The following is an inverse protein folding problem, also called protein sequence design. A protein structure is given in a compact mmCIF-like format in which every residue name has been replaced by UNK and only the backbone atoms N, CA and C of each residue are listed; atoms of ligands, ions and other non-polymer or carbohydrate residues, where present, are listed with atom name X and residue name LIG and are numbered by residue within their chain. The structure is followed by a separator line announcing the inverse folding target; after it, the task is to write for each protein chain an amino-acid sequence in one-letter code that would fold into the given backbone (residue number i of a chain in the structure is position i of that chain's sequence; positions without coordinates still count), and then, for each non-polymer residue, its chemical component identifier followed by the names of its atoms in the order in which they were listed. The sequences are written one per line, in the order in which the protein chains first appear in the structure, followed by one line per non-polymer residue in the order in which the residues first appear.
data_IF_984427236162
#
_entry.id   IF_984427236162
#
_cell.length_a   1.000
_cell.length_b   1.000
_cell.length_c   1.000
_cell.angle_alpha   90.00
_cell.angle_beta   90.00
_cell.angle_gamma   90.00
#
_symmetry.space_group_name_H-M   'P 1'
#
loop_
_entity.id
_entity.type
_entity.pdbx_description
1 polymer ?
#
# COMPACT_ATOMS: atom_id res chain seq x y z
N UNK A 1 18.15 13.79 -14.07
CA UNK A 1 17.84 12.49 -14.42
C UNK A 1 16.52 12.00 -14.29
N UNK A 2 16.38 12.17 -15.94
CA UNK A 2 15.07 11.27 -16.48
C UNK A 2 15.43 10.30 -17.31
N UNK A 3 15.62 9.10 -16.55
CA UNK A 3 15.33 7.85 -17.19
C UNK A 3 13.76 7.45 -17.71
N UNK A 4 13.49 7.34 -18.78
CA UNK A 4 12.69 7.19 -19.13
C UNK A 4 11.55 5.92 -18.87
N UNK A 5 10.71 6.33 -17.22
CA UNK A 5 10.49 5.42 -16.49
C UNK A 5 9.08 4.60 -16.95
N UNK A 6 9.26 3.59 -17.93
CA UNK A 6 8.37 2.84 -18.26
C UNK A 6 7.56 1.97 -16.84
N UNK A 7 6.94 2.72 -16.66
CA UNK A 7 5.75 2.36 -15.81
C UNK A 7 4.79 1.79 -16.44
N UNK A 8 4.58 0.65 -15.42
CA UNK A 8 3.01 -0.15 -15.81
C UNK A 8 1.88 0.09 -14.88
N UNK A 9 1.14 1.44 -15.07
CA UNK A 9 0.09 1.66 -14.00
C UNK A 9 -1.12 1.14 -13.78
N UNK A 10 -1.01 0.12 -14.26
CA UNK A 10 -1.79 -1.18 -14.04
C UNK A 10 -1.39 -2.21 -12.96
N UNK A 11 -0.13 -2.39 -13.49
CA UNK A 11 0.90 -3.11 -12.44
C UNK A 11 0.83 -2.61 -11.45
N UNK A 12 1.27 -1.50 -11.23
CA UNK A 12 1.35 -0.64 -9.67
C UNK A 12 0.39 -0.70 -8.63
N UNK A 13 -0.88 -0.45 -9.56
CA UNK A 13 -2.35 -0.25 -9.00
C UNK A 13 -2.49 -1.47 -8.52
N UNK A 14 -2.33 -2.62 -9.29
CA UNK A 14 -2.46 -3.96 -8.74
C UNK A 14 -1.48 -4.06 -7.82
N UNK A 15 -0.22 -3.98 -7.26
CA UNK A 15 0.57 -4.07 -6.10
C UNK A 15 0.30 -3.09 -4.85
N UNK A 16 -0.62 -1.92 -5.31
CA UNK A 16 -1.10 -0.96 -4.15
C UNK A 16 -2.29 -1.62 -3.58
N UNK A 17 -3.15 -2.07 -4.02
CA UNK A 17 -4.50 -3.48 -3.79
C UNK A 17 -3.99 -4.27 -2.85
N UNK A 18 -2.94 -5.31 -3.59
CA UNK A 18 -2.70 -6.34 -2.90
C UNK A 18 -1.53 -6.05 -1.60
N UNK A 19 -0.71 -4.50 -1.48
CA UNK A 19 -0.56 -4.34 0.14
C UNK A 19 -1.62 -3.74 0.82
N UNK A 20 -2.71 -3.11 0.79
CA UNK A 20 -3.89 -3.01 1.44
C UNK A 20 -4.12 -4.58 1.95
N UNK A 21 -4.72 -5.59 0.56
CA UNK A 21 -5.04 -6.82 1.29
C UNK A 21 -4.32 -7.50 2.76
N UNK A 22 -2.77 -7.57 2.25
CA UNK A 22 -1.62 -7.97 3.18
C UNK A 22 -1.98 -7.04 4.35
N UNK A 23 -1.78 -5.76 4.71
CA UNK A 23 -1.83 -5.48 5.03
C UNK A 23 -2.97 -5.84 6.78
N UNK A 24 -4.10 -5.78 6.16
CA UNK A 24 -5.38 -6.02 6.87
C UNK A 24 -5.47 -7.70 6.89
N UNK A 25 -4.35 -8.34 6.01
CA UNK A 25 -4.34 -9.68 6.81
C UNK A 25 -3.55 -10.08 8.56
N UNK A 26 -2.26 -9.14 8.23
CA UNK A 26 -1.31 -8.87 8.89
C UNK A 26 -1.74 -8.40 10.22
N UNK A 27 -2.87 -7.85 10.32
CA UNK A 27 -3.44 -7.09 11.48
C UNK A 27 -4.28 -7.83 12.08
N UNK A 28 -4.94 -8.61 11.27
CA UNK A 28 -6.02 -10.14 11.48
C UNK A 28 -5.71 -10.92 12.35
N UNK A 29 -3.92 -11.77 11.96
CA UNK A 29 -3.39 -12.41 12.30
C UNK A 29 -2.96 -11.84 13.76
N UNK A 30 -2.21 -11.03 14.10
CA UNK A 30 -1.94 -10.53 15.17
C UNK A 30 -2.94 -10.26 16.09
N UNK A 31 -3.82 -9.59 15.88
CA UNK A 31 -5.47 -9.49 16.87
C UNK A 31 -5.54 -11.01 17.59
N UNK A 32 -5.77 -11.94 16.21
CA UNK A 32 -6.00 -13.62 16.65
C UNK A 32 -4.79 -13.95 17.66
N UNK A 33 -3.78 -13.48 17.23
CA UNK A 33 -2.57 -13.92 18.05
C UNK A 33 -2.95 -13.38 19.55
N UNK A 34 -2.85 -12.08 19.53
CA UNK A 34 -3.30 -11.27 20.76
C UNK A 34 -4.11 -11.98 21.88
N UNK A 35 -5.44 -12.40 21.20
CA UNK A 35 -6.77 -13.01 22.04
C UNK A 35 -6.77 -14.16 22.37
N UNK A 36 -5.34 -15.14 21.33
CA UNK A 36 -5.15 -16.22 22.25
C UNK A 36 -4.40 -16.11 23.30
N UNK A 37 -3.26 -15.16 23.31
CA UNK A 37 -2.32 -15.34 24.68
C UNK A 37 -3.11 -14.74 25.72
N UNK A 38 -4.28 -13.74 25.38
CA UNK A 38 -5.46 -13.19 26.17
C UNK A 38 -5.85 -14.13 26.80
N UNK A 39 -6.12 -15.50 26.26
CA UNK A 39 -7.10 -16.51 26.97
C UNK A 39 -5.97 -17.42 28.09
N UNK A 40 -4.75 -17.63 27.20
CA UNK A 40 -3.82 -18.06 27.84
C UNK A 40 -3.29 -17.58 28.91
N UNK A 41 -4.10 -16.57 29.83
CA UNK A 41 -3.07 -15.88 30.45
C UNK A 41 -3.14 -16.79 32.20
N UNK A 42 -4.80 -17.56 31.94
CA UNK A 42 -5.15 -17.88 33.24
C UNK A 42 -4.12 -18.75 33.59
N UNK A 43 -3.12 -19.31 32.82
CA UNK A 43 -2.10 -20.66 33.04
C UNK A 43 -0.73 -19.59 33.60
N UNK A 44 -0.98 -18.94 33.37
CA UNK A 44 0.76 -17.93 34.08
C UNK A 44 0.66 -17.06 35.34
N UNK A 45 1.32 -17.06 36.10
CA UNK A 45 1.70 -16.60 37.59
C UNK A 45 2.46 -16.18 37.65
N UNK A 46 2.61 -14.86 38.74
CA UNK A 46 3.64 -13.56 39.08
C UNK A 46 3.79 -13.21 38.07
N UNK A 47 5.50 -12.73 38.18
CA UNK A 47 5.92 -11.97 37.22
C UNK A 47 6.12 -12.55 35.66
N UNK A 48 5.97 -13.70 35.22
CA UNK A 48 5.75 -14.30 34.17
C UNK A 48 4.85 -14.14 33.59
N UNK A 49 3.61 -13.43 33.97
CA UNK A 49 1.67 -12.94 33.33
C UNK A 49 2.16 -11.56 33.42
N UNK A 50 3.05 -11.12 34.28
CA UNK A 50 3.40 -9.63 33.87
C UNK A 50 3.99 -9.19 32.78
N UNK A 51 4.84 -10.30 32.70
CA UNK A 51 6.06 -10.04 31.39
C UNK A 51 5.47 -10.36 30.09
N UNK A 52 4.82 -11.11 30.30
CA UNK A 52 3.80 -11.52 28.89
C UNK A 52 2.71 -10.77 28.45
N UNK A 53 2.15 -10.21 29.22
CA UNK A 53 0.82 -8.42 29.53
C UNK A 53 2.04 -7.76 28.78
N UNK A 54 3.04 -7.52 29.50
CA UNK A 54 3.96 -6.10 28.91
C UNK A 54 4.47 -6.52 27.37
N UNK A 55 4.62 -7.61 27.04
CA UNK A 55 5.03 -8.27 25.75
C UNK A 55 3.90 -7.74 24.62
N UNK A 56 2.72 -8.88 25.28
CA UNK A 56 1.34 -8.76 24.19
C UNK A 56 1.30 -7.16 23.85
N UNK A 57 1.07 -6.15 24.66
CA UNK A 57 1.01 -4.80 24.65
C UNK A 57 2.05 -4.24 23.38
N UNK A 58 3.42 -4.18 24.03
CA UNK A 58 3.65 -4.23 23.21
C UNK A 58 4.21 -4.63 21.11
N UNK A 59 3.81 -6.05 21.71
CA UNK A 59 3.33 -6.09 19.95
C UNK A 59 2.24 -5.84 19.57
N UNK A 60 1.07 -5.57 20.12
CA UNK A 60 -0.01 -4.81 19.50
C UNK A 60 0.38 -3.15 19.15
N UNK A 61 1.11 -2.69 19.67
CA UNK A 61 1.25 -1.01 19.47
C UNK A 61 2.45 -1.83 18.13
N UNK A 62 3.48 -2.56 17.54
CA UNK A 62 4.17 -2.44 16.88
C UNK A 62 3.27 -3.32 15.97
N UNK A 63 2.89 -4.14 15.98
CA UNK A 63 1.74 -4.24 14.68
C UNK A 63 0.46 -3.53 14.65
N UNK A 64 0.50 -2.48 15.13
CA UNK A 64 -0.41 -1.49 14.83
C UNK A 64 0.42 -0.48 14.22
N UNK A 65 1.97 0.13 14.21
CA UNK A 65 2.64 0.52 13.38
C UNK A 65 2.99 -0.14 12.35
N UNK A 66 3.15 -1.24 11.79
CA UNK A 66 3.70 -1.79 10.76
C UNK A 66 2.02 -1.96 9.53
N UNK A 67 1.03 -2.03 10.39
CA UNK A 67 -0.44 -1.79 9.98
C UNK A 67 -0.09 -0.30 9.45
N UNK A 68 -0.16 0.53 10.06
CA UNK A 68 0.00 1.98 9.15
C UNK A 68 0.78 2.14 7.88
N UNK A 69 1.66 1.92 8.14
CA UNK A 69 2.75 1.60 7.30
C UNK A 69 2.89 1.18 5.71
N UNK A 70 2.36 -0.15 5.53
CA UNK A 70 1.72 -1.20 4.68
C UNK A 70 0.48 -0.49 4.36
N UNK A 71 -0.69 0.27 4.81
CA UNK A 71 -1.90 1.06 4.37
C UNK A 71 -0.77 2.66 3.72
N UNK A 72 -0.12 3.44 4.13
CA UNK A 72 0.66 4.44 3.44
C UNK A 72 1.13 3.83 2.45
N UNK A 73 1.96 2.86 2.20
CA UNK A 73 2.53 2.49 1.20
C UNK A 73 1.97 1.66 -0.18
N UNK A 74 0.39 1.31 0.18
CA UNK A 74 -0.52 1.16 -0.50
C UNK A 74 -1.22 2.25 -1.28
N UNK A 75 -1.25 3.07 -0.42
CA UNK A 75 -2.41 4.30 -0.81
C UNK A 75 -0.86 5.12 -1.51
N UNK A 76 0.26 5.58 -1.02
CA UNK A 76 1.38 5.53 -2.40
C UNK A 76 1.19 5.06 -3.58
N UNK A 77 1.68 4.08 -3.70
CA UNK A 77 1.20 2.91 -5.22
C UNK A 77 -0.08 2.82 -5.79
N UNK A 78 -1.17 2.87 -5.27
CA UNK A 78 -2.33 3.95 -5.95
C UNK A 78 -2.07 5.27 -6.64
N UNK A 79 -1.93 6.11 -5.58
CA UNK A 79 -1.66 7.85 -5.69
C UNK A 79 -0.47 8.11 -6.96
N UNK A 80 0.62 6.85 -6.99
CA UNK A 80 1.30 6.99 -8.21
C UNK A 80 0.77 6.51 -9.27
N UNK A 81 0.27 5.12 -9.39
CA UNK A 81 -0.66 4.47 -10.37
C UNK A 81 -1.68 5.72 -11.18
N UNK A 82 -2.29 6.31 -10.57
CA UNK A 82 -2.91 7.70 -10.84
C UNK A 82 -2.32 8.36 -11.65
N UNK A 83 -1.04 9.52 -10.81
CA UNK A 83 -0.42 10.46 -11.86
C UNK A 83 -0.08 9.57 -13.03
N UNK A 84 0.50 8.36 -13.01
CA UNK A 84 1.06 8.05 -14.24
C UNK A 84 -0.12 7.58 -14.93
N UNK A 85 -1.16 7.58 -15.08
CA UNK A 85 -2.52 7.33 -15.78
C UNK A 85 -2.82 8.80 -16.44
N UNK A 86 -2.89 9.69 -15.62
CA UNK A 86 -2.78 10.90 -16.10
C UNK A 86 -2.08 11.89 -16.82
N UNK A 87 -0.58 11.55 -16.90
CA UNK A 87 0.71 11.79 -17.68
C UNK A 87 0.47 11.29 -18.78
N UNK A 88 0.34 9.80 -19.11
CA UNK A 88 -0.09 9.06 -19.97
C UNK A 88 -1.12 10.08 -20.85
N UNK A 89 -2.06 10.01 -20.23
CA UNK A 89 -3.56 11.01 -20.97
C UNK A 89 -3.32 12.04 -21.08
N UNK A 90 -2.27 12.96 -20.42
CA UNK A 90 -2.06 14.42 -21.01
C UNK A 90 -1.02 13.83 -22.48
N UNK A 91 -0.27 13.14 -22.41
CA UNK A 91 0.48 13.19 -23.39
C UNK A 91 0.32 12.62 -25.00
N UNK A 92 -0.78 11.62 -24.71
CA UNK A 92 -1.78 11.34 -25.83
C UNK A 92 -2.41 12.36 -26.36
N UNK A 93 -3.29 13.13 -25.50
CA UNK A 93 -4.18 14.26 -25.80
C UNK A 93 -3.07 15.59 -26.75
N UNK A 94 -1.91 15.72 -25.86
CA UNK A 94 -1.26 17.03 -26.80
C UNK A 94 -0.23 15.95 -28.34
N UNK A 95 -0.46 14.78 -28.06
CA UNK A 95 0.37 14.32 -29.36
C UNK A 95 -0.99 13.99 -30.44
N UNK A 96 -2.69 13.65 -30.54
CA UNK A 96 -3.12 14.20 -30.72
C UNK A 96 -3.79 16.15 -31.56
N UNK A 97 -3.29 16.21 -30.80
CA UNK A 97 -3.62 18.23 -30.97
C UNK A 97 -2.46 18.13 -31.93
N UNK A 98 -1.31 18.08 -31.90
CA UNK A 98 -0.28 17.98 -32.80
C UNK A 98 -0.30 17.21 -33.67
N UNK A 99 -0.78 16.02 -34.46
CA UNK A 99 -1.20 15.34 -35.42
C UNK A 99 -2.46 16.49 -35.64
N UNK A 100 -3.01 16.46 -35.34
CA UNK A 100 -4.16 17.07 -36.04
C UNK A 100 -3.41 18.50 -36.60
N UNK A 101 -3.12 19.26 -36.47
CA UNK A 101 -2.12 20.54 -36.66
C UNK A 101 -1.27 20.45 -37.59
N UNK A 102 -0.65 19.06 -37.51
CA UNK A 102 0.51 18.59 -38.76
C UNK A 102 -0.44 18.52 -40.09
N UNK A 103 -1.47 17.63 -40.21
CA UNK A 103 -2.48 16.88 -40.69
C UNK A 103 -2.81 18.72 -41.82
N UNK A 104 -4.15 18.93 -41.07
CA UNK A 104 -4.09 20.61 -41.54
C UNK A 104 -3.66 21.67 -42.52
N UNK A 105 -2.07 21.19 -41.39
CA UNK A 105 -0.75 22.07 -42.75
C UNK A 105 -0.27 21.46 -43.66
N UNK A 106 -0.47 20.09 -43.61
CA UNK A 106 -0.18 19.04 -44.67
C UNK A 106 -1.46 19.73 -46.11
N UNK A 107 -2.76 19.90 -45.09
CA UNK A 107 -4.18 19.93 -46.63
C UNK A 107 -4.35 18.25 -46.49
N UNK A 108 -4.17 17.73 -45.61
CA UNK A 108 -4.59 15.96 -45.80
C UNK A 108 -5.76 15.81 -44.44
#
# INVERSE_FOLDING_TARGET
MDEDLRVDPVGVRAAGKQVDEQAESFLAGHVAANERIAAAQNGFIGESAAALAGLAAHWKEESASHHRELRQHGEDLLAAAAKYETADTDAATTLDAAASDVAERMGI
#
